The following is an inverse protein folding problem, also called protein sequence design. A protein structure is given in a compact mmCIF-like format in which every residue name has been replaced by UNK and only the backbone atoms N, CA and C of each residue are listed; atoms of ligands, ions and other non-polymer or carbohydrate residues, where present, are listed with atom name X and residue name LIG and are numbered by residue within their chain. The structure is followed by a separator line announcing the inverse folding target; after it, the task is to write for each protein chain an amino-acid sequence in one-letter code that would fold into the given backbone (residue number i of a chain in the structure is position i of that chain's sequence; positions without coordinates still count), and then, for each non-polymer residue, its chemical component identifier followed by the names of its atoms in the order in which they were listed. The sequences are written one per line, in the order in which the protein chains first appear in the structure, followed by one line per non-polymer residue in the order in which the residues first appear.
data_IF_457655381536
#
_entry.id   IF_457655381536
#
_cell.length_a   1.000
_cell.length_b   1.000
_cell.length_c   1.000
_cell.angle_alpha   90.00
_cell.angle_beta   90.00
_cell.angle_gamma   90.00
#
_symmetry.space_group_name_H-M   'P 1'
#
loop_
_entity.id
_entity.type
_entity.pdbx_description
1 polymer ?
#
# COMPACT_ATOMS: atom_id res chain seq x y z
N UNK A 1 39.35 9.28 -28.61
CA UNK A 1 38.75 8.31 -27.96
C UNK A 1 38.08 7.96 -26.71
N UNK A 2 37.31 9.40 -26.28
CA UNK A 2 36.48 10.05 -25.76
C UNK A 2 34.99 10.09 -26.00
N UNK A 3 34.41 8.95 -26.16
CA UNK A 3 32.87 8.81 -26.71
C UNK A 3 32.27 9.55 -25.44
N UNK A 4 31.93 10.24 -24.89
CA UNK A 4 30.89 10.83 -23.96
C UNK A 4 29.80 10.11 -23.48
N UNK A 5 30.74 9.36 -22.50
CA UNK A 5 30.19 8.43 -21.02
C UNK A 5 29.51 9.69 -19.95
N UNK A 6 28.63 10.59 -20.75
CA UNK A 6 27.96 11.41 -20.34
C UNK A 6 26.44 10.40 -19.74
N UNK A 7 26.97 10.02 -18.67
CA UNK A 7 25.62 9.39 -17.50
C UNK A 7 24.45 9.67 -17.74
N UNK A 8 23.47 9.14 -18.80
CA UNK A 8 22.39 9.66 -19.00
C UNK A 8 21.78 9.09 -17.57
N UNK A 9 20.94 11.06 -17.18
CA UNK A 9 20.81 11.02 -16.16
C UNK A 9 19.62 10.54 -16.09
N UNK A 10 18.77 9.36 -16.13
CA UNK A 10 17.82 9.20 -17.03
C UNK A 10 16.74 9.69 -15.42
N UNK A 11 15.58 10.94 -16.49
CA UNK A 11 15.19 11.98 -15.31
C UNK A 11 13.93 11.01 -14.84
N UNK A 12 13.52 11.40 -13.78
CA UNK A 12 12.57 11.17 -12.91
C UNK A 12 11.30 11.82 -13.60
N UNK A 13 9.91 10.74 -13.84
CA UNK A 13 8.57 11.26 -14.41
C UNK A 13 8.14 11.71 -13.01
N UNK A 14 8.01 12.78 -12.69
CA UNK A 14 7.43 13.42 -11.72
C UNK A 14 5.64 13.63 -12.07
N UNK A 15 5.13 13.24 -13.01
CA UNK A 15 3.92 12.62 -13.40
C UNK A 15 3.45 11.10 -12.85
N UNK A 16 4.13 10.12 -13.42
CA UNK A 16 4.11 8.82 -12.90
C UNK A 16 4.34 8.35 -11.16
N UNK A 17 5.11 9.74 -10.66
CA UNK A 17 5.00 9.89 -9.15
C UNK A 17 4.03 10.42 -8.30
N UNK A 18 3.34 11.18 -8.80
CA UNK A 18 1.69 11.87 -8.89
C UNK A 18 0.89 10.65 -8.92
N UNK A 19 1.04 9.92 -10.25
CA UNK A 19 -0.14 8.96 -10.61
C UNK A 19 -0.11 7.40 -9.34
N UNK A 20 1.03 7.07 -8.56
CA UNK A 20 1.58 6.29 -7.76
C UNK A 20 1.24 7.15 -6.37
N UNK A 21 1.73 7.92 -5.73
CA UNK A 21 0.87 8.91 -4.79
C UNK A 21 -0.27 8.75 -4.59
N UNK A 22 -1.45 9.26 -5.46
CA UNK A 22 -2.77 9.42 -5.80
C UNK A 22 -3.08 7.61 -5.82
N UNK A 23 -2.60 6.94 -6.29
CA UNK A 23 -2.96 5.44 -6.20
C UNK A 23 -3.28 4.88 -4.70
N UNK A 24 -1.62 5.53 -4.52
CA UNK A 24 -1.87 4.64 -2.77
C UNK A 24 -2.64 5.14 -1.87
N UNK A 25 -2.87 6.93 -1.94
CA UNK A 25 -3.99 7.54 -1.18
C UNK A 25 -5.45 6.84 -1.18
N UNK A 26 -6.21 6.90 -2.65
CA UNK A 26 -7.30 6.64 -2.88
C UNK A 26 -7.13 5.24 -2.73
N UNK A 27 -6.96 3.94 -2.86
CA UNK A 27 -6.92 2.56 -3.11
C UNK A 27 -6.30 2.01 -1.64
N UNK A 28 -5.35 3.17 -0.87
CA UNK A 28 -4.47 2.50 0.27
C UNK A 28 -5.28 2.80 1.67
N UNK A 29 -6.11 4.02 1.53
CA UNK A 29 -6.87 4.81 2.40
C UNK A 29 -8.27 3.24 2.30
N UNK A 30 -9.22 2.99 1.26
CA UNK A 30 -9.76 1.87 1.42
C UNK A 30 -9.69 0.55 1.91
N UNK A 31 -8.09 0.26 1.31
CA UNK A 31 -8.01 -1.41 1.53
C UNK A 31 -7.73 -1.46 3.12
N UNK A 32 -7.09 -0.53 3.63
CA UNK A 32 -6.27 -0.61 4.59
C UNK A 32 -7.51 -0.48 5.86
N UNK A 33 -8.34 0.75 5.26
CA UNK A 33 -9.70 1.46 6.33
C UNK A 33 -10.94 0.24 6.40
N UNK A 34 -10.91 -0.18 5.31
CA UNK A 34 -11.95 -1.67 5.25
C UNK A 34 -11.41 -2.98 6.10
N UNK A 35 -10.44 -3.18 5.93
CA UNK A 35 -10.11 -4.72 7.00
C UNK A 35 -9.70 -3.98 7.91
N UNK A 36 -9.62 -3.44 8.36
CA UNK A 36 -9.48 -2.51 10.16
C UNK A 36 -10.51 -2.66 10.38
N UNK A 37 -11.80 -1.93 9.79
CA UNK A 37 -12.88 -1.99 10.25
C UNK A 37 -13.79 -3.28 10.32
N UNK A 38 -13.63 -4.39 9.12
CA UNK A 38 -13.76 -5.59 9.22
C UNK A 38 -13.25 -6.11 10.44
N UNK A 39 -11.62 -6.14 11.25
CA UNK A 39 -11.33 -6.96 12.06
C UNK A 39 -12.17 -6.20 13.33
N UNK A 40 -11.96 -5.30 13.51
CA UNK A 40 -13.53 -4.45 14.89
C UNK A 40 -14.55 -4.93 14.87
N UNK A 41 -15.51 -5.17 13.33
CA UNK A 41 -16.70 -5.41 13.55
C UNK A 41 -16.61 -6.93 13.97
N UNK A 42 -15.48 -7.61 13.27
CA UNK A 42 -15.74 -9.43 13.53
C UNK A 42 -15.51 -9.86 14.84
N UNK A 43 -14.82 -8.69 16.42
CA UNK A 43 -14.36 -8.74 17.39
C UNK A 43 -15.73 -8.50 17.79
N UNK A 44 -16.53 -7.38 17.59
CA UNK A 44 -17.66 -6.95 18.16
C UNK A 44 -18.68 -8.08 17.99
N UNK A 45 -19.25 -8.36 16.45
CA UNK A 45 -20.33 -9.21 16.32
C UNK A 45 -20.44 -10.79 17.17
N UNK A 46 -18.95 -11.61 17.12
CA UNK A 46 -18.96 -12.37 17.69
C UNK A 46 -18.63 -12.92 19.51
N UNK A 47 -19.01 -11.23 19.89
CA UNK A 47 -18.60 -10.76 21.06
C UNK A 47 -17.23 -11.68 22.19
N UNK A 48 -16.34 -11.54 21.26
CA UNK A 48 -14.93 -12.04 21.51
C UNK A 48 -14.48 -11.56 22.88
N UNK A 49 -13.78 -11.88 23.65
CA UNK A 49 -12.88 -11.57 24.44
C UNK A 49 -12.17 -10.30 24.17
N UNK A 50 -12.30 -8.97 24.73
CA UNK A 50 -11.53 -8.04 24.77
C UNK A 50 -10.21 -8.18 24.27
N UNK A 51 -9.53 -9.34 24.70
CA UNK A 51 -7.95 -9.37 23.86
C UNK A 51 -7.94 -10.08 22.85
N UNK A 52 -8.67 -11.12 22.57
CA UNK A 52 -8.76 -11.54 21.21
C UNK A 52 -8.99 -11.04 20.16
N UNK A 53 -10.34 -9.95 20.59
CA UNK A 53 -10.60 -8.96 19.69
C UNK A 53 -9.93 -7.92 19.03
N UNK A 54 -9.07 -7.10 20.20
CA UNK A 54 -7.96 -6.67 19.40
C UNK A 54 -6.96 -7.05 18.88
N UNK A 55 -6.46 -8.90 18.96
CA UNK A 55 -5.57 -9.58 18.63
C UNK A 55 -6.06 -9.54 16.93
N UNK A 56 -7.37 -10.09 16.45
CA UNK A 56 -8.03 -10.34 15.15
C UNK A 56 -8.13 -8.27 14.76
N UNK A 57 -8.41 -7.73 15.36
CA UNK A 57 -8.29 -5.96 14.78
C UNK A 57 -7.04 -5.88 14.11
N UNK A 58 -5.94 -5.95 14.76
CA UNK A 58 -4.38 -6.01 14.22
C UNK A 58 -4.23 -6.62 13.61
N UNK A 59 -4.94 -7.97 13.59
CA UNK A 59 -4.68 -8.98 12.12
C UNK A 59 -5.01 -8.36 11.05
N UNK A 60 -6.28 -7.92 11.26
CA UNK A 60 -6.65 -7.80 10.03
C UNK A 60 -6.31 -6.43 9.34
N UNK A 61 -5.95 -5.30 10.52
CA UNK A 61 -5.36 -4.47 9.70
C UNK A 61 -3.49 -4.91 9.43
N UNK A 62 -2.89 -5.38 9.80
CA UNK A 62 -1.72 -6.36 9.12
C UNK A 62 -1.97 -6.76 7.56
N UNK A 63 -2.99 -7.25 7.76
CA UNK A 63 -3.16 -7.74 6.26
C UNK A 63 -3.84 -7.00 5.30
N UNK A 64 -4.89 -6.05 5.85
CA UNK A 64 -4.71 -4.78 5.15
C UNK A 64 -3.44 -4.20 4.56
N UNK A 65 -2.65 -3.54 5.61
CA UNK A 65 -1.26 -3.44 5.10
C UNK A 65 -0.77 -4.29 4.02
N UNK A 66 -0.38 -5.24 4.16
CA UNK A 66 0.27 -6.15 3.69
C UNK A 66 -0.59 -6.52 1.93
N UNK A 67 -1.65 -6.21 1.68
CA UNK A 67 -2.07 -6.09 0.56
C UNK A 67 -1.15 -5.21 -0.14
N UNK A 68 -1.74 -3.67 0.74
CA UNK A 68 -1.47 -2.37 -0.11
C UNK A 68 0.18 -2.65 -0.15
N UNK A 69 0.95 -3.13 0.54
CA UNK A 69 2.38 -3.26 0.14
C UNK A 69 2.43 -3.93 -1.35
N UNK A 70 1.62 -5.22 -1.74
CA UNK A 70 2.03 -5.94 -2.47
C UNK A 70 1.03 -5.10 -3.99
N UNK A 71 0.19 -4.77 -3.79
CA UNK A 71 -0.69 -3.62 -4.48
C UNK A 71 0.38 -2.27 -5.36
N UNK A 72 1.27 -1.78 -4.35
CA UNK A 72 1.74 -0.86 -4.19
C UNK A 72 3.12 -1.22 -5.19
N UNK A 73 3.47 -2.45 -5.21
CA UNK A 73 4.92 -3.04 -5.28
C UNK A 73 4.50 -3.63 -6.70
N UNK A 74 3.02 -3.94 -7.33
CA UNK A 74 2.36 -4.13 -8.43
C UNK A 74 2.50 -3.00 -9.47
N UNK A 75 1.51 -1.79 -8.75
CA UNK A 75 2.00 -0.95 -9.48
C UNK A 75 2.97 0.33 -9.94
N UNK A 76 3.84 0.06 -8.75
CA UNK A 76 5.43 0.88 -9.59
C UNK A 76 6.01 -0.37 -10.36
N UNK A 77 5.93 -1.22 -10.29
CA UNK A 77 6.35 -2.26 -11.64
C UNK A 77 5.86 -2.54 -12.75
N UNK A 78 4.36 -1.40 -13.02
CA UNK A 78 3.99 -1.37 -14.33
C UNK A 78 3.92 0.40 -14.64
N UNK A 79 3.96 1.41 -13.51
CA UNK A 79 4.60 2.57 -14.32
C UNK A 79 5.66 2.90 -13.34
N UNK A 80 7.01 2.32 -14.61
CA UNK A 80 8.22 3.10 -14.44
C UNK A 80 8.58 4.66 -13.92
N UNK A 81 8.78 4.80 -12.50
CA UNK A 81 9.46 6.23 -11.99
C UNK A 81 10.76 6.55 -12.87
N UNK A 82 11.32 5.83 -13.54
CA UNK A 82 12.31 6.17 -14.39
C UNK A 82 12.34 5.50 -15.61
#
# INVERSE_FOLDING_TARGET
MERSALAETKKINWVHVSTLVAVAILVGTEMVGASWAAGWALGGLLQLDPLVSRVIEAGFGLCGFGLLYYFMRTAIRHEPIR
#
